data_IF_991485065030
#
_entry.id   IF_991485065030
#
_cell.length_a   1.000
_cell.length_b   1.000
_cell.length_c   1.000
_cell.angle_alpha   90.00
_cell.angle_beta   90.00
_cell.angle_gamma   90.00
#
_symmetry.space_group_name_H-M   'P 1'
#
loop_
_entity.id
_entity.type
_entity.pdbx_description
1 polymer ?
#
# COMPACT_ATOMS: atom_id res chain seq x y z
N UNK A 1 15.15 -3.92 -2.50
CA UNK A 1 14.14 -4.04 -1.97
C UNK A 1 13.55 -4.75 -2.83
N UNK A 2 13.00 -5.36 -3.60
CA UNK A 2 12.41 -6.14 -4.99
C UNK A 2 10.43 -5.73 -4.90
N UNK A 3 10.53 -4.97 -6.28
CA UNK A 3 9.18 -4.92 -6.75
C UNK A 3 7.80 -6.14 -6.32
N UNK A 4 6.44 -6.07 -5.65
CA UNK A 4 5.83 -7.00 -5.38
C UNK A 4 5.16 -6.57 -6.99
N UNK A 5 4.65 -7.93 -7.74
CA UNK A 5 3.93 -8.35 -9.25
C UNK A 5 2.34 -7.84 -8.69
N UNK A 6 2.00 -6.90 -9.13
CA UNK A 6 0.43 -6.74 -9.30
C UNK A 6 -0.33 -7.65 -10.34
N UNK A 7 -1.09 -8.61 -10.03
CA UNK A 7 -1.01 -10.10 -10.63
C UNK A 7 -2.14 -9.81 -11.86
N UNK A 8 -3.00 -8.56 -11.43
CA UNK A 8 -4.31 -8.06 -12.02
C UNK A 8 -4.17 -7.24 -13.16
N UNK A 9 -3.18 -6.59 -13.42
CA UNK A 9 -2.05 -5.55 -14.49
C UNK A 9 -2.02 -6.13 -15.63
N UNK A 10 -3.24 -5.96 -16.63
CA UNK A 10 -3.43 -6.45 -17.77
C UNK A 10 -3.87 -7.45 -17.80
N UNK A 11 -4.24 -8.67 -16.95
CA UNK A 11 -4.72 -9.62 -16.99
C UNK A 11 -5.98 -10.19 -16.17
N UNK A 12 -6.64 -9.03 -15.75
CA UNK A 12 -8.06 -9.17 -14.82
C UNK A 12 -8.45 -7.80 -15.38
N UNK A 13 -9.62 -8.50 -16.43
CA UNK A 13 -10.74 -7.65 -17.09
C UNK A 13 -11.42 -6.82 -15.87
N UNK A 14 -11.31 -5.46 -16.10
CA UNK A 14 -11.89 -4.39 -15.29
C UNK A 14 -11.49 -4.48 -14.04
N UNK A 15 -10.31 -4.89 -13.62
CA UNK A 15 -9.32 -4.16 -12.63
C UNK A 15 -9.23 -2.87 -12.94
N UNK A 16 -9.39 -2.07 -11.52
CA UNK A 16 -9.87 -0.54 -11.71
C UNK A 16 -9.73 0.03 -10.17
N UNK A 17 -8.59 -0.32 -9.50
CA UNK A 17 -8.35 -0.04 -8.08
C UNK A 17 -7.93 0.57 -8.14
N UNK A 18 -8.55 1.88 -6.91
CA UNK A 18 -8.53 3.42 -6.75
C UNK A 18 -6.55 3.48 -6.14
N UNK A 19 -6.47 2.60 -5.43
CA UNK A 19 -4.93 2.11 -4.58
C UNK A 19 -3.69 1.93 -5.58
N UNK A 20 -3.99 1.12 -6.40
CA UNK A 20 -2.91 0.39 -6.81
C UNK A 20 -3.12 -0.02 -8.54
N UNK A 21 -4.21 0.42 -9.37
CA UNK A 21 -4.25 0.33 -10.76
C UNK A 21 -3.69 1.42 -11.37
N UNK A 22 -2.47 1.33 -12.48
CA UNK A 22 -1.82 2.14 -13.20
C UNK A 22 -2.40 3.08 -14.02
N UNK A 23 -3.59 2.26 -14.63
CA UNK A 23 -5.00 2.56 -15.42
C UNK A 23 -5.45 2.98 -15.20
N UNK A 24 -5.88 3.51 -14.09
CA UNK A 24 -7.21 4.16 -13.27
C UNK A 24 -6.58 5.34 -13.35
N UNK A 25 -6.92 6.92 -14.09
CA UNK A 25 -6.81 7.92 -14.12
C UNK A 25 -6.93 8.72 -12.90
N UNK A 26 -7.91 8.45 -11.91
CA UNK A 26 -8.13 8.64 -10.67
C UNK A 26 -7.55 8.28 -9.44
N UNK A 27 -6.52 7.15 -9.87
CA UNK A 27 -5.99 6.27 -8.92
C UNK A 27 -4.64 6.99 -8.27
N UNK A 28 -4.06 6.82 -7.09
CA UNK A 28 -2.79 6.91 -6.27
C UNK A 28 -1.86 6.29 -6.76
N UNK A 29 -2.00 5.06 -7.43
CA UNK A 29 -0.68 4.52 -8.73
C UNK A 29 0.33 4.32 -7.33
N UNK A 30 -0.08 3.49 -6.36
CA UNK A 30 0.52 3.06 -5.33
C UNK A 30 1.55 1.47 -6.26
N UNK A 31 2.59 1.38 -5.99
CA UNK A 31 3.67 0.43 -6.20
C UNK A 31 4.15 -0.26 -4.79
N UNK A 32 4.45 -1.48 -4.77
CA UNK A 32 4.46 -2.00 -3.46
C UNK A 32 5.99 -3.05 -3.58
N UNK A 33 6.42 -2.73 -2.83
CA UNK A 33 7.89 -3.44 -2.45
C UNK A 33 8.16 -4.45 -1.19
N UNK A 34 9.07 -5.24 -1.30
CA UNK A 34 9.42 -6.55 -0.66
C UNK A 34 10.87 -6.29 -0.12
N UNK A 35 11.30 -6.03 1.31
CA UNK A 35 12.30 -5.43 1.87
C UNK A 35 13.04 -6.42 2.54
N UNK A 36 12.14 -7.52 2.56
CA UNK A 36 12.30 -9.20 3.36
C UNK A 36 11.98 -9.14 4.82
N UNK A 37 11.34 -7.58 5.05
CA UNK A 37 10.25 -8.14 6.59
C UNK A 37 9.32 -7.42 6.32
N UNK A 38 8.70 -5.94 5.75
CA UNK A 38 7.96 -5.54 5.27
C UNK A 38 7.34 -5.12 3.93
N UNK A 39 6.08 -4.65 3.96
CA UNK A 39 5.80 -4.27 2.38
C UNK A 39 5.89 -2.81 2.54
N UNK A 40 7.08 -2.25 1.72
CA UNK A 40 7.10 -0.99 1.29
C UNK A 40 6.49 -0.12 0.06
N UNK A 41 5.96 0.76 0.23
CA UNK A 41 5.70 1.77 -0.81
C UNK A 41 6.01 3.19 -0.78
N UNK A 42 6.57 3.26 -1.92
CA UNK A 42 7.49 4.60 -2.24
C UNK A 42 6.39 5.60 -3.03
N UNK A 43 5.97 6.81 -2.49
CA UNK A 43 5.16 7.29 -3.09
C UNK A 43 4.89 9.25 -3.51
N UNK A 44 4.99 9.27 -4.70
CA UNK A 44 4.51 11.04 -4.37
C UNK A 44 3.20 11.24 -4.70
N UNK A 45 2.62 12.26 -3.76
CA UNK A 45 1.68 13.33 -3.68
C UNK A 45 0.89 13.52 -5.09
N UNK A 46 -0.40 13.33 -5.51
CA UNK A 46 -1.34 14.08 -6.40
C UNK A 46 -1.42 15.52 -5.71
N UNK A 47 -0.57 16.64 -6.77
CA UNK A 47 -1.55 18.37 -5.89
C UNK A 47 -2.92 18.37 -6.00
N UNK A 48 -3.99 17.36 -6.68
CA UNK A 48 -5.24 17.33 -6.51
C UNK A 48 -5.86 16.50 -5.31
N UNK A 49 -4.46 16.09 -4.17
CA UNK A 49 -4.92 15.08 -3.20
C UNK A 49 -4.74 16.16 -2.41
N UNK A 50 -4.86 17.47 -2.25
CA UNK A 50 -4.44 18.38 -1.14
C UNK A 50 -6.01 18.60 -0.53
N UNK A 51 -5.77 19.04 1.25
CA UNK A 51 -6.66 19.72 2.40
C UNK A 51 -6.76 21.01 2.08
N UNK A 52 -5.84 21.07 2.74
CA UNK A 52 -5.37 22.33 2.99
C UNK A 52 -3.72 22.72 2.40
N UNK A 53 -3.14 24.31 2.31
CA UNK A 53 -2.29 24.30 1.13
C UNK A 53 -1.29 23.70 1.50
N UNK A 54 -0.52 22.67 0.49
CA UNK A 54 0.28 21.63 0.57
C UNK A 54 -0.12 20.44 2.11
N UNK A 55 -0.95 20.09 1.99
CA UNK A 55 -1.00 19.27 3.11
C UNK A 55 -1.70 17.84 2.37
N UNK A 56 -1.62 17.00 2.52
CA UNK A 56 -1.81 16.19 1.80
C UNK A 56 -3.68 15.78 2.70
N UNK A 57 -4.67 15.24 1.78
CA UNK A 57 -5.75 15.22 2.44
C UNK A 57 -5.89 14.28 3.58
N UNK A 58 -6.30 13.98 4.83
CA UNK A 58 -6.14 12.82 5.86
C UNK A 58 -7.04 11.70 5.42
N UNK A 59 -7.87 12.03 4.59
CA UNK A 59 -8.87 10.86 3.56
C UNK A 59 -7.76 9.69 3.10
N UNK A 60 -7.09 10.53 1.87
CA UNK A 60 -6.02 10.13 0.88
C UNK A 60 -5.04 9.46 2.19
N UNK A 61 -4.62 9.81 3.09
CA UNK A 61 -3.25 9.16 4.07
C UNK A 61 -4.04 7.94 4.42
N UNK A 62 -5.64 8.18 4.76
CA UNK A 62 -6.44 6.67 5.10
C UNK A 62 -5.94 5.37 4.17
N UNK A 63 -6.71 5.81 2.57
CA UNK A 63 -6.15 5.17 1.74
C UNK A 63 -5.33 4.57 1.74
N UNK A 64 -4.07 5.51 1.23
CA UNK A 64 -2.44 4.87 1.10
C UNK A 64 -2.12 3.85 2.20
N UNK A 65 -2.69 4.30 3.20
CA UNK A 65 -2.33 3.43 4.55
C UNK A 65 -3.33 1.99 4.45
N UNK A 66 -4.66 1.67 4.34
CA UNK A 66 -5.12 0.68 3.95
C UNK A 66 -4.98 0.04 2.68
N UNK A 67 -4.20 0.77 1.53
CA UNK A 67 -3.63 -0.16 0.69
C UNK A 67 -2.39 -0.89 0.75
N UNK A 68 -1.55 -0.62 1.61
CA UNK A 68 -0.47 -0.61 2.02
C UNK A 68 -0.35 -1.89 3.15
N UNK A 69 -1.40 -1.93 3.97
CA UNK A 69 -1.79 -3.18 4.64
C UNK A 69 -2.47 -4.20 4.02
N UNK A 70 -3.02 -3.89 3.24
CA UNK A 70 -4.00 -4.50 2.23
C UNK A 70 -3.09 -5.60 1.19
N UNK A 71 -2.49 -4.74 0.44
CA UNK A 71 -0.78 -5.60 0.25
C UNK A 71 0.47 -6.36 1.06
N UNK A 72 0.37 -6.39 2.81
CA UNK A 72 0.96 -7.40 3.41
C UNK A 72 -0.33 -8.26 3.57
N UNK A 73 -1.50 -8.32 3.49
CA UNK A 73 -2.75 -9.67 3.62
C UNK A 73 -2.00 -10.62 1.74
N UNK A 74 -2.34 -9.22 0.83
CA UNK A 74 -1.61 -10.51 -0.52
C UNK A 74 -0.80 -10.87 -0.52
N UNK A 75 0.68 -9.99 -0.14
CA UNK A 75 2.24 -10.69 -0.45
C UNK A 75 2.22 -11.31 0.75
N UNK A 76 2.34 -11.53 1.69
CA UNK A 76 2.47 -12.76 2.72
C UNK A 76 1.93 -13.39 3.20
N UNK A 77 0.60 -13.22 3.39
CA UNK A 77 -0.81 -14.54 3.38
C UNK A 77 -1.05 -15.30 2.59
N UNK A 78 -0.49 -14.52 0.98
CA UNK A 78 -0.82 -15.17 -0.01
C UNK A 78 -2.53 -15.54 -0.10
N UNK A 79 -3.14 -14.49 0.67
CA UNK A 79 -4.66 -14.58 0.15
C UNK A 79 -5.71 -13.18 0.02
N UNK A 80 -6.79 -13.12 0.18
CA UNK A 80 -7.30 -11.71 0.20
C UNK A 80 -8.37 -11.60 1.76
N UNK A 81 -8.49 -10.24 1.72
CA UNK A 81 -9.03 -10.17 2.82
C UNK A 81 -10.02 -8.56 2.91
N UNK A 82 -11.04 -8.53 3.82
CA UNK A 82 -11.64 -7.56 4.06
C UNK A 82 -11.52 -6.42 4.68
N UNK A 83 -11.24 -5.31 4.82
CA UNK A 83 -11.10 -4.51 5.73
C UNK A 83 -11.73 -4.50 6.84
N UNK A 84 -11.88 -5.12 8.56
CA UNK A 84 -13.10 -4.87 9.19
C UNK A 84 -13.00 -3.70 9.94
N UNK A 85 -11.81 -2.89 10.41
CA UNK A 85 -11.53 -2.26 11.15
C UNK A 85 -10.06 -1.42 11.03
N UNK A 86 -10.12 0.08 10.70
CA UNK A 86 -8.90 1.15 10.53
C UNK A 86 -8.84 1.37 11.51
N UNK A 87 -8.01 1.91 12.58
CA UNK A 87 -7.81 2.82 13.71
C UNK A 87 -6.44 3.95 13.39
N UNK A 88 -6.77 4.47 13.44
CA UNK A 88 -5.60 5.87 11.85
C UNK A 88 -5.65 6.95 13.34
N UNK A 89 -4.12 7.54 13.48
CA UNK A 89 -3.42 8.15 14.59
C UNK A 89 -2.68 9.18 13.19
N UNK A 90 -3.20 10.50 13.00
CA UNK A 90 -2.49 11.43 12.15
C UNK A 90 -1.32 12.14 13.43
N UNK A 91 0.36 12.40 13.31
CA UNK A 91 1.08 12.61 13.91
C UNK A 91 1.94 13.74 13.74
N UNK A 92 1.75 14.26 12.26
CA UNK A 92 2.70 15.70 11.98
C UNK A 92 1.49 15.10 10.57
N UNK A 93 1.44 16.81 9.96
CA UNK A 93 1.25 17.41 8.40
C UNK A 93 1.85 16.49 7.36
N UNK A 94 1.66 15.92 6.50
CA UNK A 94 2.13 15.30 5.19
C UNK A 94 2.16 16.13 4.32
N UNK A 95 3.68 16.68 3.83
CA UNK A 95 3.32 17.92 2.61
C UNK A 95 3.39 17.24 1.41
N UNK A 96 2.89 17.49 0.43
CA UNK A 96 2.36 17.67 -0.93
C UNK A 96 3.61 18.05 -1.99
N UNK A 97 4.83 18.81 -1.15
CA UNK A 97 5.56 19.25 -1.95
C UNK A 97 7.00 18.62 -1.65
N UNK A 98 6.61 17.67 -0.66
CA UNK A 98 7.77 16.70 -0.43
C UNK A 98 7.88 15.92 -1.98
N UNK A 99 9.02 15.11 -2.42
CA UNK A 99 9.50 14.55 -3.48
C UNK A 99 8.63 13.16 -3.70
N UNK A 100 8.61 12.53 -2.17
CA UNK A 100 8.03 11.77 -2.03
C UNK A 100 7.71 11.15 -0.53
N UNK A 101 7.00 10.46 -0.25
CA UNK A 101 6.71 9.67 1.24
C UNK A 101 6.61 8.36 0.72
N UNK A 102 7.50 7.57 2.37
CA UNK A 102 7.64 6.15 1.78
C UNK A 102 6.76 5.65 3.58
N UNK A 103 5.72 4.63 3.01
CA UNK A 103 4.73 3.92 3.47
C UNK A 103 5.08 2.40 3.81
N UNK A 104 5.23 1.90 4.95
CA UNK A 104 5.26 0.55 5.12
C UNK A 104 4.29 -0.09 5.95
N UNK A 105 3.87 -1.45 5.59
CA UNK A 105 3.00 -1.98 6.26
C UNK A 105 3.78 -3.89 6.56
N UNK A 106 3.10 -4.17 7.95
CA UNK A 106 4.00 -5.08 8.47
C UNK A 106 2.48 -6.17 9.19
N UNK A 107 2.49 -7.07 8.96
CA UNK A 107 1.77 -8.35 10.18
C UNK A 107 2.40 -8.20 11.39
N UNK A 108 1.31 -8.24 12.10
CA UNK A 108 1.54 -7.79 13.65
C UNK A 108 1.05 -9.13 14.33
N UNK A 109 0.31 -9.90 13.80
CA UNK A 109 -0.66 -10.98 14.15
C UNK A 109 -1.51 -11.47 13.20
N UNK A 110 -1.84 -13.11 13.13
CA UNK A 110 -2.99 -13.40 12.60
C UNK A 110 -3.11 -14.86 13.59
N UNK A 111 -4.52 -14.68 13.56
CA UNK A 111 -5.21 -15.70 14.39
C UNK A 111 -6.40 -16.48 13.28
N UNK A 112 -6.70 -17.42 12.83
CA UNK A 112 -7.09 -18.10 12.34
C UNK A 112 -7.61 -17.24 10.70
N UNK A 113 -9.13 -16.84 11.01
CA UNK A 113 -8.93 -15.84 9.72
C UNK A 113 -9.24 -14.43 10.11
N UNK A 114 -8.41 -13.95 11.14
CA UNK A 114 -7.90 -12.54 11.47
C UNK A 114 -6.70 -12.27 10.98
N UNK A 115 -6.64 -11.40 10.78
CA UNK A 115 -4.90 -10.54 10.68
C UNK A 115 -4.68 -9.27 11.09
N UNK A 116 -3.92 -9.06 12.06
CA UNK A 116 -3.76 -7.57 12.02
C UNK A 116 -1.97 -7.06 11.70
N UNK A 117 -2.49 -5.61 10.99
CA UNK A 117 -1.39 -4.99 10.15
C UNK A 117 -1.06 -3.68 10.79
N UNK A 118 0.19 -3.50 10.91
CA UNK A 118 0.91 -2.55 11.26
C UNK A 118 1.01 -1.31 10.11
N UNK A 119 0.47 -0.13 9.75
CA UNK A 119 0.56 0.47 8.68
C UNK A 119 1.25 1.86 9.34
N UNK A 120 2.62 2.49 8.39
CA UNK A 120 2.77 3.99 8.58
C UNK A 120 3.45 4.47 7.34
N UNK A 121 3.29 5.94 7.99
CA UNK A 121 3.79 7.23 6.28
C UNK A 121 5.16 7.81 7.15
N UNK A 122 5.61 7.64 6.41
CA UNK A 122 6.83 8.62 6.91
C UNK A 122 7.46 9.43 5.69
N UNK A 123 7.97 10.34 6.54
CA UNK A 123 8.24 11.77 5.55
C UNK A 123 9.67 11.10 4.94
N UNK A 124 10.37 11.96 4.04
CA UNK A 124 11.90 12.40 3.53
C UNK A 124 12.87 11.84 4.87
N UNK A 125 12.64 12.01 5.42
CA UNK A 125 13.80 12.11 7.02
C UNK A 125 13.28 10.60 7.53
N UNK A 126 11.83 10.08 7.07
CA UNK A 126 12.13 9.08 8.17
C UNK A 126 10.93 9.23 9.30
N UNK A 127 10.62 10.02 9.41
CA UNK A 127 9.72 10.64 10.68
C UNK A 127 8.24 10.25 10.51
N UNK A 128 7.57 9.45 11.41
CA UNK A 128 6.26 9.02 11.27
C UNK A 128 5.08 10.12 11.39
N UNK A 129 4.83 10.38 10.36
CA UNK A 129 3.37 11.64 9.94
C UNK A 129 2.42 11.11 10.59
N UNK A 130 1.89 9.83 10.10
CA UNK A 130 0.69 9.27 10.42
C UNK A 130 1.05 7.86 10.20
N UNK A 131 0.18 6.65 11.09
CA UNK A 131 0.08 5.18 11.43
C UNK A 131 -0.95 5.09 11.57
N UNK A 132 -1.79 3.26 11.47
CA UNK A 132 -2.61 3.04 11.43
C UNK A 132 -2.57 1.39 12.28
N UNK A 133 -3.37 1.00 12.63
CA UNK A 133 -4.08 -0.25 12.69
C UNK A 133 -5.08 -1.11 12.04
N UNK A 134 -4.39 -2.15 11.50
CA UNK A 134 -5.99 -2.65 10.37
C UNK A 134 -6.36 -3.97 10.93
N UNK A 135 -7.50 -4.20 11.05
CA UNK A 135 -7.70 -5.72 11.28
C UNK A 135 -8.45 -6.21 9.78
N UNK A 136 -7.92 -7.10 9.13
CA UNK A 136 -8.37 -7.64 8.44
C UNK A 136 -9.39 -9.52 8.30
N UNK A 137 -10.51 -9.34 8.26
CA UNK A 137 -11.02 -10.60 7.85
C UNK A 137 -10.80 -11.53 6.95
N UNK A 138 -10.00 -12.15 6.98
CA UNK A 138 -9.41 -13.48 5.96
C UNK A 138 -10.46 -14.31 5.19
N UNK A 139 -10.04 -14.31 3.65
CA UNK A 139 -11.14 -15.30 3.04
C UNK A 139 -9.87 -16.26 2.69
N UNK A 140 -10.43 -17.95 3.21
CA UNK A 140 -9.91 -18.63 2.83
C UNK A 140 -9.33 -18.67 0.93
N UNK A 141 -7.44 -19.01 0.90
CA UNK A 141 -7.12 -19.15 -0.10
C UNK A 141 -7.81 -19.46 -1.41
N UNK A 142 -8.36 -20.76 -1.27
CA UNK A 142 -9.60 -21.07 -2.45
C UNK A 142 -10.72 -20.30 -2.81
N UNK A 143 -11.31 -19.71 -1.58
CA UNK A 143 -12.27 -18.77 -2.07
C UNK A 143 -11.91 -17.86 -2.70
N UNK A 144 -10.53 -17.05 -2.35
CA UNK A 144 -10.06 -15.65 -2.84
C UNK A 144 -9.54 -16.08 -4.14
N UNK A 145 -8.96 -17.31 -5.03
CA UNK A 145 -8.97 -18.16 -5.97
C UNK A 145 -10.10 -18.03 -6.48
N UNK A 146 -10.92 -18.36 -6.51
CA UNK A 146 -12.60 -18.48 -6.93
C UNK A 146 -13.18 -17.11 -7.36
N UNK A 147 -12.45 -16.22 -6.58
CA UNK A 147 -13.00 -14.45 -6.72
C UNK A 147 -12.13 -13.70 -7.56
N UNK A 148 -11.10 -14.51 -7.89
CA UNK A 148 -9.94 -14.04 -9.43
C UNK A 148 -8.91 -13.27 -8.46
N UNK A 149 -8.64 -13.60 -7.23
CA UNK A 149 -7.62 -13.19 -6.36
C UNK A 149 -6.16 -14.33 -7.06
N UNK A 150 -5.11 -13.89 -7.75
CA UNK A 150 -4.07 -14.52 -7.99
C UNK A 150 -2.91 -14.10 -6.83
N UNK A 151 -1.82 -15.04 -6.95
CA UNK A 151 -1.07 -15.38 -6.18
C UNK A 151 0.16 -13.89 -6.52
N UNK A 152 0.95 -13.39 -5.65
CA UNK A 152 1.93 -12.56 -6.30
C UNK A 152 3.22 -12.82 -6.03
N UNK A 153 4.36 -12.70 -6.50
CA UNK A 153 5.17 -12.75 -6.61
C UNK A 153 6.39 -11.52 -6.31
N UNK A 154 7.53 -11.74 -6.66
CA UNK A 154 8.06 -10.42 -6.86
C UNK A 154 9.20 -10.46 -7.99
N UNK A 155 9.49 -9.55 -8.46
CA UNK A 155 10.36 -9.20 -9.72
C UNK A 155 11.88 -10.02 -9.38
N UNK A 156 12.93 -9.95 -10.68
CA UNK A 156 14.11 -10.42 -10.04
C UNK A 156 14.56 -9.22 -9.34
N UNK A 157 14.89 -8.03 -9.70
CA UNK A 157 15.88 -6.90 -9.57
C UNK A 157 15.54 -6.58 -8.64
N UNK A 158 16.37 -6.39 -7.85
CA UNK A 158 16.88 -6.01 -6.40
C UNK A 158 16.46 -3.82 -6.67
N UNK A 159 16.29 -2.91 -6.15
CA UNK A 159 16.30 -1.91 -6.02
C UNK A 159 16.48 -0.96 -4.77
N UNK A 160 16.93 0.46 -4.41
CA UNK A 160 17.10 1.21 -3.17
C UNK A 160 16.15 1.91 -3.39
N UNK A 161 15.67 2.55 -2.29
CA UNK A 161 14.88 3.98 -2.36
C UNK A 161 14.87 4.76 -2.95
N UNK A 162 16.28 5.33 -3.09
CA UNK A 162 16.54 6.00 -4.13
C UNK A 162 16.33 5.70 -5.77
N UNK A 163 16.38 4.45 -6.45
CA UNK A 163 15.71 3.63 -7.74
C UNK A 163 14.41 3.92 -7.54
N UNK A 164 13.68 3.16 -6.69
CA UNK A 164 12.02 3.03 -6.57
C UNK A 164 11.82 4.87 -6.69
N UNK A 165 12.31 5.58 -5.87
CA UNK A 165 12.00 7.25 -5.79
C UNK A 165 11.94 8.01 -7.51
N UNK A 166 13.16 7.39 -8.30
CA UNK A 166 13.48 7.61 -9.73
C UNK A 166 12.40 7.00 -10.86
N UNK A 167 12.00 6.12 -9.98
CA UNK A 167 10.77 5.11 -10.91
C UNK A 167 9.18 6.11 -10.82
N UNK A 168 8.87 7.39 -9.92
CA UNK A 168 8.22 7.87 -9.71
C UNK A 168 7.97 8.46 -10.71
N UNK A 169 6.57 8.43 -11.50
CA UNK A 169 5.84 9.43 -12.81
C UNK A 169 7.02 9.26 -14.06
N UNK A 170 6.73 7.68 -14.33
CA UNK A 170 6.97 7.16 -15.62
C UNK A 170 6.23 6.01 -16.12
#
# INVERSE_FOLDING_TARGET
MRAIINPWVGNTKGYNCFGCCPGNPQGAHMRFYWDGEQVISVWRANPNFVSWIDTLHGGIQATLLDEVCGWVVFYQLQTSGVTAKMELRYRKPVSTLWPYVRLNGRLVERRHNIAVVHGEILNPDGECCAECTCTYFLISGDKAREMGYEFTGLEETDLTVEEAVALLGQ
#
